data_IF_857981682134
#
_entry.id   IF_857981682134
#
_cell.length_a   1.000
_cell.length_b   1.000
_cell.length_c   1.000
_cell.angle_alpha   90.00
_cell.angle_beta   90.00
_cell.angle_gamma   90.00
#
_symmetry.space_group_name_H-M   'P 1'
#
loop_
_entity.id
_entity.type
_entity.pdbx_description
1 polymer ?
#
# COMPACT_ATOMS: atom_id res chain seq x y z
N UNK A 1 8.82 13.61 -16.18
CA UNK A 1 8.11 13.91 -15.43
C UNK A 1 8.20 13.28 -14.48
N UNK A 2 8.97 13.15 -13.32
CA UNK A 2 9.66 12.25 -11.94
C UNK A 2 8.65 12.91 -10.55
N UNK A 3 7.40 12.49 -10.65
CA UNK A 3 6.75 13.22 -9.60
C UNK A 3 6.49 12.38 -8.57
N UNK A 4 7.63 11.34 -8.24
CA UNK A 4 7.47 10.81 -7.01
C UNK A 4 9.18 10.61 -6.67
N UNK A 5 9.69 11.38 -5.95
CA UNK A 5 11.06 10.50 -6.10
C UNK A 5 10.60 10.05 -3.89
N UNK A 6 11.12 8.96 -4.42
CA UNK A 6 11.28 7.55 -3.30
C UNK A 6 11.46 8.71 -1.79
N UNK A 7 10.05 8.99 -0.47
CA UNK A 7 10.47 8.70 0.65
C UNK A 7 10.66 10.25 0.91
N UNK A 8 10.51 11.24 0.46
CA UNK A 8 10.95 12.48 0.35
C UNK A 8 8.93 13.57 0.70
N UNK A 9 8.37 13.83 2.32
CA UNK A 9 7.24 14.43 2.37
C UNK A 9 7.41 15.68 1.33
N UNK A 10 5.84 16.15 0.53
CA UNK A 10 5.61 16.90 -0.20
C UNK A 10 5.89 18.53 1.61
N UNK A 11 6.80 19.20 1.37
CA UNK A 11 6.69 20.66 2.12
C UNK A 11 5.79 20.32 2.87
N UNK A 12 5.37 21.34 4.22
CA UNK A 12 3.96 21.40 4.84
C UNK A 12 3.16 22.88 4.24
N UNK A 13 3.87 24.01 3.10
CA UNK A 13 3.30 24.48 2.40
C UNK A 13 2.99 24.48 1.49
N UNK A 14 3.33 23.00 0.85
CA UNK A 14 2.19 22.93 0.13
C UNK A 14 0.49 22.32 0.09
N UNK A 15 -0.13 23.49 0.05
CA UNK A 15 -1.60 23.05 0.25
C UNK A 15 -1.93 21.89 -0.48
N UNK A 16 -2.63 20.95 0.60
CA UNK A 16 -3.70 19.66 -0.17
C UNK A 16 -3.17 19.57 -1.24
N UNK A 17 -2.92 18.66 -2.05
CA UNK A 17 -3.25 18.57 -3.50
C UNK A 17 -4.63 17.39 -3.66
N UNK A 18 -5.34 18.13 -2.99
CA UNK A 18 -7.24 18.51 -2.99
C UNK A 18 -7.57 18.59 -4.11
N UNK A 19 -6.93 18.64 -5.06
CA UNK A 19 -7.89 18.60 -6.46
C UNK A 19 -8.00 17.58 -6.98
N UNK A 20 -7.15 16.86 -6.98
CA UNK A 20 -7.52 15.74 -7.67
C UNK A 20 -6.94 14.20 -7.15
N UNK A 21 -7.67 13.86 -5.96
CA UNK A 21 -8.19 12.54 -5.44
C UNK A 21 -7.93 11.71 -5.79
N UNK A 22 -6.60 10.66 -6.35
CA UNK A 22 -6.67 9.34 -7.28
C UNK A 22 -7.19 8.82 -6.27
N UNK A 23 -8.00 7.74 -6.52
CA UNK A 23 -9.19 6.63 -5.97
C UNK A 23 -8.08 5.68 -5.04
N UNK A 24 -7.09 5.56 -5.33
CA UNK A 24 -5.93 4.80 -4.20
C UNK A 24 -6.09 4.32 -2.99
N UNK A 25 -7.37 3.41 -2.73
CA UNK A 25 -7.55 2.72 -1.28
C UNK A 25 -6.38 1.62 -1.01
N UNK A 26 -6.34 0.81 -1.42
CA UNK A 26 -5.71 -0.43 -1.61
C UNK A 26 -4.39 -0.51 -1.20
N UNK A 27 -3.97 -1.15 -0.57
CA UNK A 27 -2.04 -1.14 -0.10
C UNK A 27 -2.66 -2.89 -0.38
N UNK A 28 -1.54 -3.26 -1.59
CA UNK A 28 -0.64 -4.55 -1.36
C UNK A 28 1.06 -4.76 -0.97
N UNK A 29 1.10 -5.77 -0.36
CA UNK A 29 2.81 -5.62 -0.36
C UNK A 29 2.98 -7.09 0.15
N UNK A 30 4.20 -7.74 -0.65
CA UNK A 30 4.36 -9.12 0.22
C UNK A 30 5.57 -9.35 0.16
N UNK A 31 6.05 -10.38 0.79
CA UNK A 31 7.59 -10.62 1.36
C UNK A 31 7.62 -12.50 1.36
N UNK A 32 9.36 -12.76 1.08
CA UNK A 32 9.80 -14.11 0.83
C UNK A 32 9.27 -14.55 1.91
N UNK A 33 9.59 -14.10 3.34
CA UNK A 33 9.49 -14.54 4.18
C UNK A 33 8.14 -13.79 5.31
N UNK A 34 7.59 -14.69 6.36
CA UNK A 34 6.55 -14.10 7.04
C UNK A 34 7.27 -12.85 8.03
N UNK A 35 8.55 -13.49 8.79
CA UNK A 35 9.31 -12.25 9.75
C UNK A 35 9.62 -10.64 8.76
N UNK A 36 9.94 -10.80 7.49
CA UNK A 36 10.18 -9.65 6.60
C UNK A 36 8.62 -9.08 6.47
N UNK A 37 7.44 -9.77 6.22
CA UNK A 37 6.26 -9.42 5.81
C UNK A 37 6.10 -8.72 7.53
N UNK A 38 6.18 -9.41 8.79
CA UNK A 38 5.98 -8.64 9.78
C UNK A 38 6.62 -6.88 10.17
N UNK A 39 7.75 -7.52 9.74
CA UNK A 39 8.41 -5.98 9.66
C UNK A 39 8.25 -4.86 9.24
N UNK A 40 7.65 -5.27 7.55
CA UNK A 40 7.63 -4.40 6.72
C UNK A 40 6.14 -3.96 6.89
N UNK A 41 4.97 -4.55 7.99
CA UNK A 41 3.86 -4.26 8.01
C UNK A 41 3.61 -3.21 9.09
N UNK A 42 4.79 -3.46 10.18
CA UNK A 42 4.69 -2.93 11.55
C UNK A 42 5.63 -1.10 10.59
N UNK A 43 6.31 -1.12 10.03
CA UNK A 43 6.85 -0.12 9.46
C UNK A 43 5.61 0.91 8.57
N UNK A 44 4.96 0.10 7.35
CA UNK A 44 3.74 0.31 7.34
C UNK A 44 3.10 0.95 8.19
N UNK A 45 2.28 0.12 9.27
CA UNK A 45 1.47 0.84 10.44
C UNK A 45 2.17 2.05 11.38
N UNK A 46 3.14 2.37 11.43
CA UNK A 46 4.39 3.46 11.38
C UNK A 46 4.04 4.79 10.46
N UNK A 47 3.93 4.66 9.64
CA UNK A 47 3.88 6.04 8.53
C UNK A 47 2.76 6.00 8.29
N UNK A 48 1.72 4.91 8.08
CA UNK A 48 0.20 5.35 7.94
C UNK A 48 0.01 6.37 9.53
N UNK A 49 -0.06 6.18 10.30
CA UNK A 49 0.16 6.64 11.74
C UNK A 49 0.03 8.20 11.81
N UNK A 50 1.27 8.40 11.41
CA UNK A 50 2.30 9.60 11.04
C UNK A 50 1.37 10.25 9.50
N UNK A 51 0.91 10.31 9.02
CA UNK A 51 -0.06 10.92 7.92
C UNK A 51 -1.16 10.81 8.73
N UNK A 52 -1.77 10.61 9.84
CA UNK A 52 -3.06 9.97 10.07
C UNK A 52 -4.29 9.22 9.37
N UNK A 53 -3.94 8.45 8.61
CA UNK A 53 -4.55 7.49 7.75
C UNK A 53 -4.78 6.42 8.55
N UNK A 54 -6.58 5.77 8.23
CA UNK A 54 -6.32 4.81 9.00
C UNK A 54 -7.02 3.64 8.09
N UNK A 55 -6.31 2.49 8.52
CA UNK A 55 -7.15 1.08 7.41
C UNK A 55 -7.96 0.62 8.18
N UNK A 56 -9.14 0.20 7.66
CA UNK A 56 -9.95 -1.05 8.17
C UNK A 56 -9.47 -2.62 7.85
N UNK A 57 -9.22 -3.09 8.99
CA UNK A 57 -8.99 -4.28 9.63
C UNK A 57 -9.95 -5.44 8.79
N UNK A 58 -11.03 -5.07 9.36
CA UNK A 58 -12.38 -5.90 8.48
C UNK A 58 -11.85 -6.46 7.14
N UNK A 59 -11.60 -5.49 6.15
CA UNK A 59 -11.63 -5.57 4.87
C UNK A 59 -10.16 -5.89 4.52
N UNK A 60 -8.92 -6.27 5.09
CA UNK A 60 -7.96 -6.38 4.92
C UNK A 60 -7.37 -7.80 5.20
N UNK A 61 -6.85 -8.34 4.07
CA UNK A 61 -6.26 -9.18 4.08
C UNK A 61 -4.94 -9.47 4.59
N UNK A 62 -4.46 -10.28 4.91
CA UNK A 62 -3.03 -11.23 5.63
C UNK A 62 -2.40 -12.34 5.55
N UNK A 63 -1.71 -12.47 5.44
CA UNK A 63 -0.55 -13.95 5.57
C UNK A 63 -1.54 -15.14 4.17
N UNK A 64 -1.67 -14.22 3.05
CA UNK A 64 -2.27 -15.26 1.87
C UNK A 64 -1.10 -15.75 0.77
N UNK A 65 -0.92 -16.84 0.22
CA UNK A 65 0.02 -17.08 -0.79
C UNK A 65 -0.49 -16.02 -2.14
N UNK A 66 -1.78 -15.54 -2.25
CA UNK A 66 -2.12 -15.25 -3.68
C UNK A 66 -3.11 -14.41 -3.05
N UNK A 67 -3.13 -13.04 -3.55
CA UNK A 67 -4.53 -11.91 -3.51
C UNK A 67 -4.85 -11.49 -4.66
N UNK A 68 -6.74 -11.43 -4.03
CA UNK A 68 -7.27 -10.23 -5.50
C UNK A 68 -6.23 -9.10 -5.23
N UNK A 69 -5.95 -8.26 -5.94
CA UNK A 69 -5.56 -6.76 -6.31
C UNK A 69 -6.15 -6.05 -7.51
N UNK A 70 -6.80 -5.29 -7.98
CA UNK A 70 -7.25 -4.26 -8.72
C UNK A 70 -7.50 -5.23 -9.79
N UNK A 71 -8.54 -6.35 -9.80
CA UNK A 71 -9.30 -6.74 -10.77
C UNK A 71 -7.90 -8.31 -10.95
N UNK A 72 -6.49 -8.40 -10.58
CA UNK A 72 -5.77 -8.96 -10.61
C UNK A 72 -5.41 -10.08 -9.75
N UNK A 73 -4.87 -11.49 -9.73
CA UNK A 73 -4.57 -12.28 -8.45
C UNK A 73 -2.50 -12.06 -8.79
N UNK A 74 -2.51 -11.65 -7.52
CA UNK A 74 -1.32 -11.11 -7.55
C UNK A 74 -0.82 -13.09 -6.26
N UNK A 75 0.71 -13.40 -6.89
CA UNK A 75 1.12 -14.26 -6.08
C UNK A 75 2.67 -14.24 -6.52
N UNK A 76 3.34 -15.06 -5.48
CA UNK A 76 4.74 -15.17 -5.66
C UNK A 76 5.25 -15.99 -7.20
N UNK A 77 4.15 -16.57 -8.21
CA UNK A 77 4.22 -16.95 -9.84
C UNK A 77 4.49 -16.01 -10.32
N UNK A 78 3.75 -14.90 -10.08
CA UNK A 78 3.64 -13.77 -10.90
C UNK A 78 2.28 -12.69 -10.59
N UNK A 79 1.45 -12.24 -12.04
CA UNK A 79 -0.28 -11.19 -11.74
C UNK A 79 -0.34 -12.15 -13.06
N UNK A 80 -1.96 -12.55 -13.04
CA UNK A 80 -3.01 -12.91 -13.65
C UNK A 80 -4.22 -12.12 -13.62
N UNK A 81 -4.62 -11.74 -14.45
CA UNK A 81 -6.47 -10.83 -14.81
C UNK A 81 -6.95 -12.31 -14.48
N UNK A 82 -7.75 -11.49 -13.80
CA UNK A 82 -9.30 -12.28 -13.67
C UNK A 82 -10.21 -11.70 -14.65
N UNK A 83 -10.92 -12.92 -14.81
CA UNK A 83 -11.93 -12.30 -16.54
C UNK A 83 -13.18 -11.37 -15.98
#
# INVERSE_FOLDING_TARGET
MTVFQRSIPAPSQMGLALGKSSYINDIAHGALTWGELCADLNALRFRLRYWNITVSLLKSEYGKFSIPYLSHEISAKGIRATP
#
